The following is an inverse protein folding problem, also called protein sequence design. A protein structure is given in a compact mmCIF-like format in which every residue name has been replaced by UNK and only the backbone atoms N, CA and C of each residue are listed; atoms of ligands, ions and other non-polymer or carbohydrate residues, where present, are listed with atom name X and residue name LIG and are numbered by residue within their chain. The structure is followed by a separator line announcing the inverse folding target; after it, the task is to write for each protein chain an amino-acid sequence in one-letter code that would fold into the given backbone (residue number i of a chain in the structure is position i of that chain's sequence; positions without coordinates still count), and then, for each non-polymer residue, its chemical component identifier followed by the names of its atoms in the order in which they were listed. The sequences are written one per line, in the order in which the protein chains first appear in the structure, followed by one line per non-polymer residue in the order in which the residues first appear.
data_IF_507636919698
#
_entry.id   IF_507636919698
#
_cell.length_a   1.000
_cell.length_b   1.000
_cell.length_c   1.000
_cell.angle_alpha   90.00
_cell.angle_beta   90.00
_cell.angle_gamma   90.00
#
_symmetry.space_group_name_H-M   'P 1'
#
loop_
_entity.id
_entity.type
_entity.pdbx_description
1 polymer ?
#
# COMPACT_ATOMS: atom_id res chain seq x y z
N UNK A 1 -26.16 10.78 -0.73
CA UNK A 1 -25.07 10.51 -0.59
C UNK A 1 -24.37 9.49 -1.31
N UNK A 2 -24.63 8.22 -0.31
CA UNK A 2 -24.55 7.33 -0.21
C UNK A 2 -24.07 6.65 -1.64
N UNK A 3 -25.19 6.78 -2.70
CA UNK A 3 -24.95 6.36 -3.92
C UNK A 3 -23.64 6.95 -4.93
N UNK A 4 -23.77 7.87 -4.61
CA UNK A 4 -22.82 8.95 -5.32
C UNK A 4 -21.43 8.88 -4.35
N UNK A 5 -21.28 8.62 -3.69
CA UNK A 5 -20.20 8.20 -2.95
C UNK A 5 -18.94 6.54 -3.42
N UNK A 6 -20.40 5.38 -3.31
CA UNK A 6 -20.11 4.60 -4.01
C UNK A 6 -19.87 4.22 -5.49
N UNK A 7 -20.27 5.32 -6.57
CA UNK A 7 -19.74 5.71 -7.63
C UNK A 7 -18.37 6.03 -7.44
N UNK A 8 -18.44 7.01 -7.01
CA UNK A 8 -17.22 8.02 -7.11
C UNK A 8 -16.19 6.96 -6.75
N UNK A 9 -16.27 6.26 -5.37
CA UNK A 9 -14.97 5.54 -4.67
C UNK A 9 -15.01 4.34 -6.13
N UNK A 10 -15.94 3.81 -6.67
CA UNK A 10 -15.47 2.65 -7.09
C UNK A 10 -15.25 3.24 -8.84
N UNK A 11 -15.36 4.34 -9.54
CA UNK A 11 -14.98 4.64 -10.37
C UNK A 11 -13.30 5.34 -10.00
N UNK A 12 -12.71 5.85 -9.23
CA UNK A 12 -11.43 6.14 -8.68
C UNK A 12 -10.51 4.94 -8.32
N UNK A 13 -11.07 4.59 -7.06
CA UNK A 13 -10.60 3.01 -7.32
C UNK A 13 -9.51 2.31 -8.34
N UNK A 14 -11.02 2.31 -9.40
CA UNK A 14 -10.78 1.33 -10.60
C UNK A 14 -9.67 1.97 -11.69
N UNK A 15 -9.70 3.40 -11.99
CA UNK A 15 -8.75 3.98 -12.20
C UNK A 15 -7.27 3.90 -11.85
N UNK A 16 -6.96 4.02 -10.75
CA UNK A 16 -5.53 3.42 -9.89
C UNK A 16 -5.29 2.49 -9.66
N UNK A 17 -6.51 1.42 -9.77
CA UNK A 17 -6.18 0.12 -10.10
C UNK A 17 -5.71 -0.51 -11.17
N UNK A 18 -6.32 0.30 -12.67
CA UNK A 18 -5.70 -0.33 -13.59
C UNK A 18 -4.21 0.16 -13.58
N UNK A 19 -4.09 1.94 -13.37
CA UNK A 19 -2.74 2.02 -13.24
C UNK A 19 -1.42 1.31 -12.45
N UNK A 20 -1.59 0.84 -11.38
CA UNK A 20 -1.07 0.25 -10.56
C UNK A 20 -0.90 -1.56 -11.10
N UNK A 21 -2.35 -1.81 -12.41
CA UNK A 21 -1.87 -3.48 -12.46
C UNK A 21 -1.03 -3.05 -13.57
N UNK A 22 -0.64 -2.37 -14.24
CA UNK A 22 0.36 -1.83 -15.30
C UNK A 22 1.83 -2.02 -14.58
N UNK A 23 1.58 -1.26 -13.59
CA UNK A 23 3.11 -1.70 -12.56
C UNK A 23 3.46 -3.38 -11.99
N UNK A 24 2.34 -3.86 -12.23
CA UNK A 24 2.50 -5.28 -11.62
C UNK A 24 2.93 -6.08 -12.31
N UNK A 25 2.98 -5.87 -13.70
CA UNK A 25 3.22 -6.79 -14.98
C UNK A 25 4.41 -7.29 -14.60
N UNK A 26 5.49 -6.29 -14.28
CA UNK A 26 6.91 -6.25 -13.90
C UNK A 26 7.04 -8.28 -13.14
N UNK A 27 5.79 -8.06 -12.28
CA UNK A 27 5.85 -9.96 -11.55
C UNK A 27 6.04 -10.71 -12.66
N UNK A 28 5.09 -10.85 -13.42
CA UNK A 28 5.02 -11.70 -14.57
C UNK A 28 6.37 -11.49 -15.26
N UNK A 29 6.69 -10.61 -15.61
CA UNK A 29 8.09 -9.96 -16.96
C UNK A 29 9.00 -10.23 -16.63
N UNK A 30 9.60 -10.00 -15.40
CA UNK A 30 10.88 -9.96 -14.69
C UNK A 30 10.90 -10.92 -13.75
N UNK A 31 10.00 -11.77 -12.64
CA UNK A 31 10.12 -12.03 -11.55
C UNK A 31 9.53 -13.70 -12.16
N UNK A 32 9.19 -13.80 -13.17
CA UNK A 32 8.53 -15.09 -13.95
C UNK A 32 7.17 -15.69 -13.65
N UNK A 33 6.33 -14.85 -12.64
CA UNK A 33 5.00 -15.47 -12.04
C UNK A 33 3.73 -15.87 -13.33
N UNK A 34 3.08 -16.50 -13.12
CA UNK A 34 1.81 -16.56 -14.24
C UNK A 34 1.01 -15.89 -14.36
N UNK A 35 0.03 -15.65 -15.39
CA UNK A 35 -1.03 -14.64 -15.22
C UNK A 35 -1.97 -14.48 -14.39
N UNK A 36 -2.49 -15.83 -14.06
CA UNK A 36 -3.42 -16.33 -12.65
C UNK A 36 -2.68 -15.45 -11.06
N UNK A 37 -1.47 -15.22 -11.02
CA UNK A 37 -0.73 -15.23 -9.74
C UNK A 37 -0.69 -13.31 -9.56
N UNK A 38 -0.44 -13.05 -10.67
CA UNK A 38 -0.44 -11.73 -11.12
C UNK A 38 -2.01 -10.76 -11.03
N UNK A 39 -3.01 -11.97 -11.67
CA UNK A 39 -4.51 -11.41 -11.07
C UNK A 39 -4.73 -11.65 -9.59
N UNK A 40 -4.57 -12.59 -8.94
CA UNK A 40 -4.87 -12.78 -7.49
C UNK A 40 -4.25 -11.64 -6.59
N UNK A 41 -2.84 -11.38 -7.19
CA UNK A 41 -2.44 -10.53 -6.60
C UNK A 41 -2.17 -8.62 -6.94
N UNK A 42 -2.99 -8.48 -7.92
CA UNK A 42 -3.35 -7.01 -8.12
C UNK A 42 -5.14 -6.88 -7.30
N UNK A 43 -5.73 -7.68 -8.14
CA UNK A 43 -7.08 -8.10 -7.06
C UNK A 43 -7.06 -8.14 -5.59
N UNK A 44 -5.89 -8.73 -4.56
CA UNK A 44 -6.22 -8.55 -3.64
C UNK A 44 -5.14 -6.69 -2.84
N UNK A 45 -4.87 -6.36 -3.56
CA UNK A 45 -4.23 -5.01 -3.44
C UNK A 45 -5.13 -4.02 -3.49
N UNK A 46 -6.69 -4.09 -3.98
CA UNK A 46 -7.70 -3.25 -4.47
C UNK A 46 -7.69 -2.77 -3.03
N UNK A 47 -8.04 -3.10 -1.72
CA UNK A 47 -8.67 -2.79 -0.54
C UNK A 47 -8.14 -1.50 -0.25
N UNK A 48 -6.53 -1.59 -0.44
CA UNK A 48 -5.27 -0.86 0.06
C UNK A 48 -5.43 0.50 -1.11
N UNK A 49 -5.93 0.30 -2.47
CA UNK A 49 -6.54 1.40 -2.94
C UNK A 49 -7.99 2.31 -2.31
N UNK A 50 -8.19 1.56 -2.32
CA UNK A 50 -9.81 1.80 -1.33
C UNK A 50 -9.90 2.46 -0.26
N UNK A 51 -8.81 1.88 0.44
CA UNK A 51 -8.78 2.44 1.79
C UNK A 51 -8.08 4.18 1.14
N UNK A 52 -7.05 4.40 0.37
CA UNK A 52 -6.09 5.45 0.27
C UNK A 52 -7.34 6.36 -0.30
N UNK A 53 -8.29 5.79 -1.63
CA UNK A 53 -9.01 7.05 -2.29
C UNK A 53 -10.13 7.46 -1.27
N UNK A 54 -10.40 6.76 -0.25
CA UNK A 54 -11.76 6.53 0.47
C UNK A 54 -11.89 8.23 1.05
N UNK A 55 -11.36 8.85 1.46
CA UNK A 55 -11.56 10.36 1.71
C UNK A 55 -11.72 11.15 0.56
N UNK A 56 -10.73 11.10 -0.40
CA UNK A 56 -11.22 11.83 -1.17
C UNK A 56 -12.91 11.35 -1.92
N UNK A 57 -12.79 10.26 -2.28
CA UNK A 57 -14.38 9.76 -2.61
C UNK A 57 -15.24 10.51 -2.13
N UNK A 58 -15.34 10.47 -1.05
CA UNK A 58 -16.29 11.69 0.40
C UNK A 58 -16.53 12.74 0.22
N UNK A 59 -14.96 13.58 -0.01
CA UNK A 59 -15.23 14.79 -0.20
C UNK A 59 -15.73 15.14 -1.48
N UNK A 60 -15.71 14.45 -2.73
CA UNK A 60 -16.35 14.56 -3.93
C UNK A 60 -17.91 14.23 -3.87
N UNK A 61 -18.39 13.17 -3.17
CA UNK A 61 -19.56 12.60 -2.98
C UNK A 61 -20.40 13.58 -2.35
N UNK A 62 -20.25 14.14 -1.57
CA UNK A 62 -20.67 15.24 -0.33
C UNK A 62 -20.63 16.44 -1.21
N UNK A 63 -19.40 17.07 -1.71
CA UNK A 63 -19.57 18.58 -2.60
C UNK A 63 -20.47 18.34 -3.26
N UNK A 64 -20.75 17.42 -4.45
CA UNK A 64 -21.76 16.94 -5.53
C UNK A 64 -22.96 17.32 -5.20
N UNK A 65 -23.16 16.20 -4.37
CA UNK A 65 -24.27 16.02 -3.81
C UNK A 65 -25.34 17.72 -3.28
N UNK A 66 -24.28 18.11 -2.38
CA UNK A 66 -24.91 19.50 -1.46
C UNK A 66 -24.81 21.04 -2.48
N UNK A 67 -23.78 20.66 -3.76
CA UNK A 67 -24.05 21.72 -4.84
C UNK A 67 -25.13 21.17 -6.13
N UNK A 68 -25.59 20.04 -6.06
CA UNK A 68 -26.78 19.78 -7.15
C UNK A 68 -28.15 20.01 -5.99
N UNK A 69 -27.68 19.75 -4.81
CA UNK A 69 -29.15 20.59 -3.84
C UNK A 69 -29.50 21.94 -4.06
N UNK A 70 -28.25 22.85 -4.04
CA UNK A 70 -28.32 24.34 -3.78
C UNK A 70 -28.67 24.57 -5.42
N UNK A 71 -28.15 23.78 -6.59
CA UNK A 71 -28.73 24.44 -7.76
C UNK A 71 -29.83 24.28 -8.15
N UNK A 72 -30.55 23.04 -7.55
CA UNK A 72 -32.10 22.52 -7.59
C UNK A 72 -32.82 23.23 -6.85
N UNK A 73 -32.51 24.41 -5.68
CA UNK A 73 -33.20 24.82 -4.97
C UNK A 73 -33.78 24.40 -3.96
N UNK A 74 -33.28 22.81 -3.66
CA UNK A 74 -33.68 22.02 -2.66
C UNK A 74 -33.72 22.12 -1.22
N UNK A 75 -32.32 23.29 -1.42
CA UNK A 75 -32.41 24.16 0.30
C UNK A 75 -33.38 24.98 0.47
N UNK A 76 -34.07 25.47 -0.25
CA UNK A 76 -35.23 26.47 -0.08
C UNK A 76 -36.26 25.56 0.59
N UNK A 77 -36.79 24.58 0.25
CA UNK A 77 -37.54 23.33 0.71
C UNK A 77 -36.99 23.24 2.29
N UNK A 78 -35.89 23.23 2.78
CA UNK A 78 -35.65 22.79 3.74
C UNK A 78 -35.67 23.94 4.85
N UNK A 79 -35.39 25.15 4.33
CA UNK A 79 -35.63 26.60 4.90
C UNK A 79 -36.35 26.95 5.27
N UNK A 80 -38.20 26.51 4.12
CA UNK A 80 -39.52 26.76 4.38
C UNK A 80 -39.98 25.76 5.02
N UNK A 81 -39.61 24.46 5.29
CA UNK A 81 -40.25 23.58 6.70
C UNK A 81 -39.26 23.91 7.90
N UNK A 82 -38.75 25.24 8.35
CA UNK A 82 -38.25 25.38 9.09
C UNK A 82 -36.68 24.73 9.45
N UNK A 83 -36.22 23.84 8.67
CA UNK A 83 -34.74 22.90 9.30
C UNK A 83 -33.91 24.35 9.11
N UNK A 84 -33.71 24.38 10.68
CA UNK A 84 -32.54 25.06 10.70
C UNK A 84 -30.96 24.55 9.85
N UNK A 85 -30.19 25.57 9.07
CA UNK A 85 -28.91 25.01 8.61
C UNK A 85 -27.81 24.18 9.60
N UNK A 86 -27.95 24.37 10.61
CA UNK A 86 -27.31 24.20 12.24
C UNK A 86 -27.84 22.53 12.19
N UNK A 87 -28.79 22.51 12.13
CA UNK A 87 -29.72 21.24 12.29
C UNK A 87 -29.34 20.63 10.97
N UNK A 88 -29.15 21.10 9.98
CA UNK A 88 -28.49 20.04 8.63
C UNK A 88 -27.24 20.18 8.86
N UNK A 89 -25.91 20.56 9.34
CA UNK A 89 -24.89 20.32 9.67
C UNK A 89 -24.55 18.81 10.35
N UNK A 90 -25.32 19.24 11.57
CA UNK A 90 -25.74 18.12 12.43
C UNK A 90 -25.90 16.69 12.37
N UNK A 91 -26.87 16.75 11.00
CA UNK A 91 -27.39 15.59 10.58
C UNK A 91 -25.81 14.97 9.95
N UNK A 92 -25.40 15.65 8.78
CA UNK A 92 -24.48 15.21 7.96
C UNK A 92 -23.07 15.14 8.87
N UNK A 93 -22.47 15.76 10.11
CA UNK A 93 -21.62 15.23 11.13
C UNK A 93 -22.01 13.60 11.46
N UNK A 94 -23.39 13.47 12.36
CA UNK A 94 -23.87 11.95 12.30
C UNK A 94 -23.56 11.22 11.16
N UNK A 95 -23.77 11.70 10.37
CA UNK A 95 -24.32 10.50 9.04
C UNK A 95 -22.07 10.63 8.91
N UNK A 96 -21.45 11.56 8.73
CA UNK A 96 -19.84 11.43 8.52
C UNK A 96 -19.49 10.39 9.84
N UNK A 97 -19.72 10.17 11.12
CA UNK A 97 -19.17 8.95 11.45
C UNK A 97 -20.14 7.44 11.59
N UNK A 98 -20.70 7.04 10.61
CA UNK A 98 -20.87 6.27 9.45
C UNK A 98 -19.90 5.76 8.91
N UNK A 99 -19.33 6.86 7.74
CA UNK A 99 -18.49 6.83 7.26
C UNK A 99 -16.97 6.70 7.67
N UNK A 100 -17.05 7.29 8.86
CA UNK A 100 -15.33 7.00 9.72
C UNK A 100 -15.33 5.30 10.15
N UNK A 101 -16.58 4.86 10.39
CA UNK A 101 -16.53 2.99 10.90
C UNK A 101 -16.26 2.47 9.54
N UNK A 102 -16.88 2.66 8.72
CA UNK A 102 -16.28 2.50 7.19
C UNK A 102 -14.78 2.65 7.06
N UNK A 103 -14.26 3.57 6.93
CA UNK A 103 -12.79 3.80 6.48
C UNK A 103 -12.01 3.31 8.05
N UNK A 104 -12.51 2.94 9.15
CA UNK A 104 -11.80 2.28 9.72
C UNK A 104 -11.35 0.85 10.00
N UNK A 105 -12.40 0.05 9.54
CA UNK A 105 -13.15 -1.13 9.17
C UNK A 105 -12.25 -1.65 7.86
N UNK A 106 -12.07 -0.48 7.03
CA UNK A 106 -10.75 -0.47 5.90
C UNK A 106 -9.51 -0.57 6.12
N UNK A 107 -9.20 0.33 6.71
CA UNK A 107 -7.76 0.23 7.54
C UNK A 107 -7.06 -0.68 8.02
N UNK A 108 -8.00 -0.33 9.26
CA UNK A 108 -7.44 -1.69 10.45
C UNK A 108 -7.41 -3.44 10.08
N UNK A 109 -8.76 -3.51 9.36
CA UNK A 109 -8.93 -5.37 8.91
C UNK A 109 -8.87 -5.61 7.55
N UNK A 110 -9.58 -5.00 6.29
CA UNK A 110 -9.74 -5.68 5.51
C UNK A 110 -7.74 -5.14 4.50
N UNK A 111 -7.54 -3.98 4.40
CA UNK A 111 -6.46 -3.17 3.72
C UNK A 111 -4.80 -4.66 4.08
N UNK A 112 -4.67 -4.94 5.67
CA UNK A 112 -3.79 -4.87 6.22
C UNK A 112 -3.99 -7.10 5.76
N UNK A 113 -4.94 -7.27 5.78
CA UNK A 113 -5.77 -8.63 5.63
C UNK A 113 -5.11 -8.80 4.69
N UNK A 114 -5.69 -8.14 2.90
CA UNK A 114 -5.82 -8.12 1.97
C UNK A 114 -4.56 -8.35 1.83
N UNK A 115 -3.51 -7.31 1.45
CA UNK A 115 -1.98 -7.20 1.87
C UNK A 115 -1.28 -8.43 1.88
N UNK A 116 -1.56 -8.89 3.15
CA UNK A 116 -0.82 -10.11 3.79
C UNK A 116 -0.83 -11.41 2.66
N UNK A 117 -1.92 -11.20 2.22
CA UNK A 117 -2.55 -12.55 1.47
C UNK A 117 -2.18 -12.43 0.21
N UNK A 118 -2.56 -10.69 -1.25
CA UNK A 118 -1.27 -11.10 -2.05
C UNK A 118 0.02 -11.30 -2.05
N UNK A 119 0.88 -10.49 -0.76
CA UNK A 119 2.04 -11.51 -0.52
C UNK A 119 2.01 -12.65 -0.48
N UNK A 120 1.46 -13.66 0.16
CA UNK A 120 2.00 -15.33 0.29
C UNK A 120 1.34 -15.91 -0.93
N UNK A 121 0.26 -15.07 -1.88
CA UNK A 121 0.49 -15.57 -2.97
C UNK A 121 1.92 -15.57 -4.03
N UNK A 122 2.19 -14.71 -3.90
CA UNK A 122 3.76 -14.29 -4.71
C UNK A 122 4.79 -14.99 -3.79
N UNK A 123 4.91 -15.38 -2.95
CA UNK A 123 5.93 -16.13 -2.16
C UNK A 123 5.66 -17.31 -2.10
N UNK A 124 4.22 -17.96 -2.22
CA UNK A 124 4.19 -19.79 -2.64
C UNK A 124 4.36 -19.68 -4.18
N UNK A 125 4.02 -18.98 -4.72
CA UNK A 125 4.49 -18.75 -6.11
C UNK A 125 5.70 -18.89 -6.42
N UNK A 126 6.49 -18.17 -5.70
CA UNK A 126 8.30 -18.65 -6.19
C UNK A 126 8.53 -19.74 -6.39
N UNK A 127 7.95 -20.81 -5.90
CA UNK A 127 8.87 -22.01 -5.96
C UNK A 127 8.45 -22.59 -7.26
N UNK A 128 7.57 -22.22 -8.39
CA UNK A 128 7.29 -22.77 -9.60
C UNK A 128 7.86 -21.47 -10.61
N UNK A 129 8.42 -20.43 -10.44
CA UNK A 129 8.90 -19.68 -11.63
C UNK A 129 10.14 -19.67 -11.69
N UNK A 130 11.02 -20.70 -11.68
CA UNK A 130 12.63 -20.62 -11.51
C UNK A 130 12.56 -20.74 -13.40
N UNK A 131 12.36 -21.96 -13.77
CA UNK A 131 12.17 -21.97 -14.75
C UNK A 131 11.72 -21.48 -16.06
N UNK A 132 11.17 -20.07 -15.83
CA UNK A 132 10.01 -18.95 -16.41
C UNK A 132 11.09 -18.10 -16.53
N UNK A 133 12.00 -18.07 -15.07
CA UNK A 133 13.02 -16.76 -15.27
C UNK A 133 14.08 -16.80 -15.86
N UNK A 134 14.53 -17.85 -16.21
CA UNK A 134 15.61 -18.29 -17.48
C UNK A 134 15.41 -18.04 -18.88
N UNK A 135 15.86 -16.43 -19.54
CA UNK A 135 15.72 -16.31 -20.64
C UNK A 135 17.32 -16.46 -20.41
N UNK A 136 17.09 -17.18 -22.09
CA UNK A 136 18.95 -17.14 -23.27
C UNK A 136 19.45 -16.18 -23.32
N UNK A 137 20.78 -15.91 -23.14
CA UNK A 137 21.67 -14.86 -23.47
C UNK A 137 21.36 -13.35 -22.07
N UNK A 138 20.64 -13.79 -21.00
CA UNK A 138 20.88 -12.45 -20.04
C UNK A 138 21.31 -12.94 -19.12
N UNK A 139 21.65 -11.88 -18.70
CA UNK A 139 21.92 -12.43 -16.62
C UNK A 139 20.49 -12.40 -15.48
N UNK A 140 20.61 -13.01 -15.24
CA UNK A 140 19.68 -13.15 -14.38
C UNK A 140 19.94 -12.98 -12.68
N UNK A 141 19.47 -11.59 -12.17
CA UNK A 141 19.87 -11.77 -10.70
C UNK A 141 18.90 -11.03 -9.89
N UNK A 142 17.31 -11.42 -10.55
CA UNK A 142 15.85 -11.54 -9.44
C UNK A 142 16.25 -12.22 -8.07
N UNK A 143 16.90 -13.68 -8.34
CA UNK A 143 16.89 -14.29 -7.10
C UNK A 143 18.28 -13.39 -6.24
N UNK A 144 18.02 -13.48 -5.11
CA UNK A 144 18.56 -12.82 -3.76
C UNK A 144 20.08 -13.66 -3.84
N UNK A 145 21.39 -12.93 -3.79
CA UNK A 145 22.65 -13.85 -3.99
C UNK A 145 22.62 -14.70 -4.79
N UNK A 146 21.80 -14.91 -6.00
CA UNK A 146 22.23 -15.85 -7.02
C UNK A 146 22.26 -15.48 -8.15
N UNK A 147 23.09 -14.81 -9.28
CA UNK A 147 23.29 -14.57 -10.74
C UNK A 147 23.39 -16.12 -11.72
N UNK A 148 22.33 -15.81 -12.52
CA UNK A 148 22.47 -16.99 -13.32
C UNK A 148 22.55 -16.37 -14.95
N UNK A 149 23.52 -17.36 -15.60
CA UNK A 149 23.72 -17.29 -17.06
C UNK A 149 23.70 -18.24 -18.37
N UNK A 150 22.74 -18.25 -18.92
CA UNK A 150 22.43 -18.94 -20.19
C UNK A 150 22.80 -18.68 -20.99
N UNK A 151 23.38 -19.37 -22.30
CA UNK A 151 23.29 -19.21 -23.54
C UNK A 151 22.10 -19.47 -24.50
N UNK A 152 21.68 -20.97 -24.41
CA UNK A 152 20.17 -21.55 -24.71
C UNK A 152 19.60 -22.26 -24.15
N UNK A 153 18.32 -22.76 -24.17
CA UNK A 153 17.00 -23.30 -23.18
C UNK A 153 16.41 -23.83 -24.58
N UNK A 154 15.97 -25.11 -24.59
CA UNK A 154 14.64 -25.92 -25.45
C UNK A 154 14.65 -26.62 -23.87
N UNK A 155 12.97 -26.20 -23.41
CA UNK A 155 11.99 -26.83 -22.73
C UNK A 155 13.08 -26.65 -21.39
N UNK A 156 13.13 -27.64 -20.67
CA UNK A 156 13.69 -27.88 -19.59
C UNK A 156 15.20 -28.51 -19.87
N UNK A 157 15.81 -28.26 -20.54
CA UNK A 157 17.16 -28.36 -21.21
C UNK A 157 17.77 -27.20 -21.61
N UNK A 158 19.23 -27.27 -20.74
CA UNK A 158 19.86 -26.02 -21.18
C UNK A 158 21.23 -26.34 -21.50
N UNK A 159 22.04 -24.80 -21.77
CA UNK A 159 23.16 -25.05 -22.56
C UNK A 159 23.84 -24.11 -22.20
N UNK A 160 25.22 -24.41 -21.91
CA UNK A 160 26.53 -23.46 -21.82
C UNK A 160 25.84 -22.14 -20.36
N UNK A 161 25.96 -23.00 -19.22
CA UNK A 161 25.37 -22.26 -17.83
C UNK A 161 26.50 -21.88 -16.96
N UNK A 162 26.11 -20.36 -16.43
CA UNK A 162 27.26 -20.27 -15.06
C UNK A 162 26.25 -19.73 -14.25
N UNK A 163 26.40 -20.01 -12.96
CA UNK A 163 25.61 -19.93 -11.78
C UNK A 163 26.42 -19.36 -10.99
N UNK A 164 26.30 -18.02 -10.14
CA UNK A 164 27.17 -17.78 -9.10
C UNK A 164 26.67 -17.70 -8.09
N UNK A 165 27.11 -18.24 -7.02
CA UNK A 165 25.81 -17.93 -5.58
C UNK A 165 26.97 -17.32 -4.42
N UNK A 166 26.18 -16.27 -4.33
CA UNK A 166 27.30 -15.19 -3.13
C UNK A 166 26.08 -15.24 -1.55
N UNK A 167 25.47 -16.53 -1.75
CA UNK A 167 24.86 -16.92 -0.38
C UNK A 167 25.45 -17.25 0.59
N UNK A 168 26.61 -17.49 0.81
CA UNK A 168 27.21 -17.37 1.82
C UNK A 168 28.36 -16.11 1.78
N UNK A 169 28.81 -15.53 2.55
CA UNK A 169 29.22 -14.27 2.85
C UNK A 169 30.90 -14.31 2.62
N UNK A 170 30.94 -15.51 3.13
CA UNK A 170 32.60 -16.42 3.66
C UNK A 170 32.97 -17.15 2.23
N UNK A 171 32.32 -17.46 1.60
CA UNK A 171 32.81 -18.71 0.25
C UNK A 171 31.66 -18.50 -1.37
N UNK A 172 32.28 -17.88 -2.30
CA UNK A 172 31.60 -17.16 -2.97
C UNK A 172 31.72 -18.85 -4.10
N UNK A 173 31.04 -19.23 -4.55
CA UNK A 173 30.95 -19.94 -5.28
C UNK A 173 30.44 -19.92 -7.14
N UNK A 174 30.72 -20.37 -7.98
CA UNK A 174 30.63 -19.76 -9.18
C UNK A 174 30.64 -21.36 -9.63
N UNK A 175 29.76 -22.03 -10.51
CA UNK A 175 29.36 -22.93 -10.92
C UNK A 175 29.38 -22.76 -12.76
N UNK A 176 30.21 -23.60 -13.30
CA UNK A 176 30.36 -23.38 -14.92
C UNK A 176 30.14 -24.75 -15.17
N UNK A 177 28.97 -25.12 -16.21
CA UNK A 177 28.40 -26.48 -16.52
C UNK A 177 28.45 -25.76 -18.25
N UNK A 178 27.96 -27.12 -19.18
CA UNK A 178 28.22 -27.71 -20.51
C UNK A 178 26.80 -27.23 -20.94
N UNK A 179 25.91 -28.50 -20.06
CA UNK A 179 24.66 -28.63 -20.37
C UNK A 179 23.85 -29.21 -19.11
N UNK A 180 22.64 -27.97 -18.44
CA UNK A 180 21.78 -28.81 -17.60
C UNK A 180 20.30 -28.93 -17.96
N UNK A 181 19.38 -29.80 -16.68
CA UNK A 181 18.54 -29.63 -16.66
C UNK A 181 17.56 -29.37 -15.58
N UNK A 182 16.51 -29.09 -15.95
CA UNK A 182 15.99 -28.22 -14.53
C UNK A 182 14.72 -29.57 -14.35
N UNK A 183 14.90 -29.66 -12.82
CA UNK A 183 14.06 -30.70 -12.46
C UNK A 183 13.01 -29.74 -11.47
N UNK A 184 11.54 -29.61 -11.50
CA UNK A 184 10.81 -29.21 -11.45
C UNK A 184 9.35 -29.36 -10.71
N UNK A 185 10.05 -30.92 -10.14
CA UNK A 185 8.77 -31.84 -9.21
C UNK A 185 8.60 -31.09 -7.91
N UNK A 186 7.16 -31.17 -6.84
CA UNK A 186 6.82 -30.92 -5.65
C UNK A 186 7.80 -31.04 -4.88
N UNK A 187 8.27 -32.07 -4.88
CA UNK A 187 9.61 -32.94 -3.75
C UNK A 187 10.63 -32.26 -4.04
N UNK A 188 10.95 -32.11 -5.37
CA UNK A 188 12.61 -31.77 -5.94
C UNK A 188 12.32 -30.60 -6.99
N UNK A 189 13.18 -29.72 -6.17
CA UNK A 189 13.30 -28.17 -7.29
C UNK A 189 15.00 -28.41 -7.25
N UNK A 190 15.36 -28.71 -8.26
CA UNK A 190 17.27 -28.88 -8.26
C UNK A 190 17.25 -28.66 -9.79
N UNK A 191 18.61 -28.10 -10.14
CA UNK A 191 19.39 -27.82 -11.47
C UNK A 191 20.13 -29.08 -11.43
N UNK A 192 20.11 -30.14 -12.24
CA UNK A 192 21.06 -31.12 -12.54
C UNK A 192 22.37 -30.54 -13.50
N UNK A 193 23.33 -30.40 -13.48
CA UNK A 193 24.57 -29.78 -14.55
C UNK A 193 25.30 -31.00 -14.51
N UNK A 194 25.95 -30.85 -15.91
CA UNK A 194 26.67 -31.74 -16.87
C UNK A 194 27.99 -31.40 -17.18
N UNK A 195 29.01 -31.71 -17.27
CA UNK A 195 30.42 -31.41 -17.92
C UNK A 195 30.88 -30.04 -17.22
N UNK A 196 31.36 -29.80 -16.05
CA UNK A 196 31.83 -28.68 -16.00
C UNK A 196 32.92 -28.60 -14.82
N UNK A 197 33.03 -27.27 -13.97
CA UNK A 197 33.45 -27.02 -12.91
C UNK A 197 33.14 -26.26 -11.62
N UNK A 198 33.65 -26.17 -10.99
CA UNK A 198 32.89 -25.42 -9.21
C UNK A 198 34.19 -24.47 -9.28
N UNK A 199 34.08 -23.14 -9.27
CA UNK A 199 35.32 -22.59 -8.64
C UNK A 199 34.74 -21.91 -7.24
N UNK A 200 35.23 -22.19 -5.93
CA UNK A 200 35.29 -21.81 -4.73
C UNK A 200 36.10 -20.73 -4.40
N UNK A 201 36.13 -19.38 -4.08
CA UNK A 201 36.94 -18.38 -3.39
C UNK A 201 36.31 -18.05 -2.15
N UNK A 202 37.60 -18.24 -1.63
CA UNK A 202 37.51 -17.66 0.27
C UNK A 202 37.51 -15.67 0.49
N UNK A 203 37.19 -15.73 1.67
CA UNK A 203 37.45 -14.00 1.81
C UNK A 203 39.18 -14.24 1.87
N UNK A 204 39.84 -15.40 1.66
CA UNK A 204 41.59 -14.81 1.90
C UNK A 204 41.95 -15.20 0.39
N UNK A 205 40.92 -14.71 -0.64
CA UNK A 205 41.30 -15.79 -2.41
C UNK A 205 41.75 -16.01 -2.65
N UNK A 206 41.83 -17.45 -1.72
CA UNK A 206 42.53 -18.82 -2.23
C UNK A 206 41.39 -19.17 -3.13
N UNK A 207 41.26 -19.50 -4.22
CA UNK A 207 40.28 -20.50 -5.32
C UNK A 207 40.64 -21.39 -4.88
N UNK A 208 40.01 -22.85 -5.46
CA UNK A 208 39.43 -24.42 -5.55
C UNK A 208 38.73 -24.21 -6.78
N UNK A 209 38.93 -25.14 -7.48
CA UNK A 209 38.87 -25.36 -8.92
C UNK A 209 38.49 -27.53 -8.36
N UNK A 210 36.96 -27.34 -8.98
CA UNK A 210 36.10 -29.04 -8.63
C UNK A 210 35.61 -29.43 -9.91
N UNK A 211 36.60 -30.19 -10.75
CA UNK A 211 35.85 -30.62 -11.80
C UNK A 211 34.84 -31.77 -11.45
N UNK A 212 33.58 -31.29 -12.35
CA UNK A 212 32.48 -32.66 -12.09
C UNK A 212 31.93 -33.16 -13.49
N UNK A 213 31.64 -34.07 -13.17
CA UNK A 213 30.80 -34.80 -14.58
C UNK A 213 29.55 -35.29 -14.28
N UNK A 214 28.99 -35.15 -12.84
CA UNK A 214 27.77 -34.45 -12.98
C UNK A 214 27.60 -33.86 -11.79
N UNK A 215 26.44 -32.46 -11.11
CA UNK A 215 26.17 -32.18 -9.91
C UNK A 215 24.84 -31.81 -10.06
N UNK A 216 24.53 -31.57 -8.67
CA UNK A 216 22.75 -31.41 -8.36
C UNK A 216 23.10 -29.70 -7.52
N UNK A 217 22.12 -28.59 -8.12
CA UNK A 217 21.80 -27.48 -7.36
C UNK A 217 20.84 -27.17 -6.97
N UNK A 218 20.39 -27.26 -5.50
CA UNK A 218 19.01 -26.94 -4.93
C UNK A 218 19.03 -25.79 -5.15
N UNK A 219 17.47 -25.40 -5.63
CA UNK A 219 16.53 -24.48 -6.07
C UNK A 219 16.09 -24.20 -4.55
N UNK A 220 15.41 -24.92 -4.20
CA UNK A 220 14.54 -24.62 -2.53
C UNK A 220 15.03 -23.87 -1.94
N UNK A 221 15.59 -23.38 -1.48
CA UNK A 221 16.61 -22.22 -0.71
C UNK A 221 16.56 -20.85 -1.17
N UNK A 222 16.45 -20.83 -2.25
CA UNK A 222 16.74 -19.33 -2.76
C UNK A 222 15.42 -18.83 -3.62
N UNK A 223 15.40 -17.65 -2.56
CA UNK A 223 13.41 -16.68 -3.02
C UNK A 223 14.20 -15.19 -4.03
N UNK A 224 13.02 -14.83 -4.32
CA UNK A 224 13.58 -13.04 -4.70
C UNK A 224 13.67 -12.47 -4.64
N UNK A 225 14.36 -11.09 -4.95
CA UNK A 225 14.69 -10.39 -4.12
C UNK A 225 13.56 -9.43 -3.91
N UNK A 226 12.06 -9.06 -4.46
CA UNK A 226 10.80 -9.19 -4.41
C UNK A 226 10.14 -9.47 -3.18
N UNK A 227 10.51 -10.86 -2.58
CA UNK A 227 9.79 -11.68 -1.37
C UNK A 227 10.08 -11.46 -0.12
N UNK A 228 11.66 -11.17 0.42
CA UNK A 228 12.09 -11.59 1.18
C UNK A 228 11.61 -10.75 2.26
N UNK A 229 11.15 -9.12 2.28
CA UNK A 229 10.76 -8.70 3.91
C UNK A 229 9.07 -8.14 3.16
N UNK A 230 8.59 -8.17 4.45
CA UNK A 230 7.30 -7.87 4.83
C UNK A 230 7.15 -6.60 4.84
N UNK A 231 6.13 -5.96 4.35
CA UNK A 231 6.03 -4.36 4.76
C UNK A 231 5.70 -3.71 5.51
N UNK A 232 5.73 -2.85 6.53
CA UNK A 232 4.74 -2.65 7.63
C UNK A 232 3.53 -2.18 7.57
N UNK A 233 3.10 -1.95 6.05
CA UNK A 233 1.90 -1.64 5.65
C UNK A 233 0.83 -3.12 5.66
N UNK A 234 1.97 -4.42 5.74
CA UNK A 234 0.93 -5.74 5.30
C UNK A 234 0.99 -6.54 6.86
N UNK A 235 1.41 -5.89 7.48
CA UNK A 235 1.38 -6.30 9.75
C UNK A 235 -0.02 -6.05 9.82
N UNK A 236 -0.73 -6.97 10.70
CA UNK A 236 -1.75 -6.63 11.37
C UNK A 236 -1.46 -5.45 12.30
N UNK A 237 -2.40 -4.94 12.60
CA UNK A 237 -2.60 -3.72 13.32
C UNK A 237 -2.33 -3.93 14.79
N UNK A 238 -2.68 -5.35 15.73
CA UNK A 238 -1.95 -6.01 16.77
C UNK A 238 -0.87 -6.12 16.81
N UNK A 239 -0.28 -6.46 15.67
CA UNK A 239 1.65 -7.03 15.48
C UNK A 239 2.33 -5.32 15.43
N UNK A 240 1.52 -4.41 14.76
CA UNK A 240 2.17 -3.24 14.84
C UNK A 240 2.42 -2.62 16.37
N UNK A 241 0.98 -2.61 17.30
CA UNK A 241 0.91 -2.52 18.25
C UNK A 241 2.08 -2.81 19.17
N UNK A 242 2.01 -4.38 18.98
CA UNK A 242 2.96 -5.21 20.34
C UNK A 242 4.32 -4.72 19.93
N UNK A 243 4.87 -4.60 18.62
CA UNK A 243 5.84 -4.32 18.27
C UNK A 243 6.35 -2.67 18.82
N UNK A 244 5.39 -1.67 18.82
CA UNK A 244 5.77 0.18 19.66
C UNK A 244 6.27 -0.38 20.52
N UNK A 245 5.03 -1.25 21.27
CA UNK A 245 5.07 -1.62 22.95
C UNK A 245 6.40 -1.84 23.39
N UNK A 246 7.21 -2.98 22.97
CA UNK A 246 8.26 -3.78 23.13
C UNK A 246 9.59 -3.13 22.96
N UNK A 247 9.22 -2.12 21.76
CA UNK A 247 10.83 -1.06 21.51
C UNK A 247 10.37 0.36 22.61
N UNK A 248 9.67 0.39 23.00
CA UNK A 248 9.19 1.24 24.02
C UNK A 248 9.78 0.94 25.51
N UNK A 249 9.51 -0.37 25.38
CA UNK A 249 9.93 -1.54 27.03
C UNK A 249 11.29 -1.76 27.07
N UNK A 250 11.99 -1.69 25.84
CA UNK A 250 13.13 -2.29 25.47
C UNK A 250 13.29 -3.87 25.44
N UNK A 251 12.29 -4.70 25.30
CA UNK A 251 12.12 -5.96 25.12
C UNK A 251 12.41 -6.69 24.18
N UNK A 252 13.46 -7.23 23.99
CA UNK A 252 13.77 -8.02 22.48
C UNK A 252 13.09 -8.78 22.34
N UNK A 253 12.06 -9.09 21.42
CA UNK A 253 11.53 -9.66 21.05
C UNK A 253 11.57 -10.07 19.24
N UNK A 254 12.55 -11.17 18.78
CA UNK A 254 12.25 -11.31 17.36
C UNK A 254 10.67 -12.11 16.63
N UNK A 255 9.81 -11.35 16.42
CA UNK A 255 8.97 -12.11 15.59
C UNK A 255 9.90 -12.72 14.22
N UNK A 256 9.40 -14.04 14.19
CA UNK A 256 9.70 -14.71 13.18
C UNK A 256 9.56 -14.16 11.97
N UNK A 257 8.37 -13.14 11.75
CA UNK A 257 7.98 -12.79 10.65
C UNK A 257 8.86 -11.06 10.05
N UNK A 258 9.16 -10.45 11.22
CA UNK A 258 9.60 -9.16 11.10
C UNK A 258 10.34 -8.78 12.01
N UNK A 259 11.56 -8.21 11.73
CA UNK A 259 12.44 -7.48 12.99
C UNK A 259 12.23 -5.90 13.36
N UNK A 260 11.09 -6.26 14.85
CA UNK A 260 11.40 -5.26 15.54
C UNK A 260 12.64 -3.79 16.05
N UNK A 261 12.94 -3.20 15.23
CA UNK A 261 13.79 -2.50 15.70
C UNK A 261 13.97 -1.02 16.03
N UNK A 262 14.41 -0.38 16.41
CA UNK A 262 14.60 0.73 16.77
C UNK A 262 14.22 2.21 15.45
N UNK A 263 14.72 1.72 14.44
CA UNK A 263 14.98 2.66 13.46
C UNK A 263 13.87 2.34 12.80
N UNK A 264 12.55 0.85 13.08
CA UNK A 264 11.22 1.11 12.11
C UNK A 264 10.60 1.88 12.69
N UNK A 265 10.68 2.35 14.03
CA UNK A 265 9.69 3.23 15.24
C UNK A 265 9.16 3.72 14.82
N UNK A 266 9.57 4.73 13.65
CA UNK A 266 8.87 6.26 13.21
C UNK A 266 7.89 5.80 12.09
N UNK A 267 8.31 4.80 11.41
CA UNK A 267 7.29 4.38 10.21
C UNK A 267 6.12 3.08 11.03
N UNK A 268 6.01 2.50 12.04
CA UNK A 268 5.35 2.05 12.48
C UNK A 268 4.09 3.47 13.25
N UNK A 269 4.92 3.98 13.71
CA UNK A 269 4.15 5.12 14.25
C UNK A 269 3.17 5.53 13.54
N UNK A 270 3.69 5.92 12.02
CA UNK A 270 2.96 6.92 10.50
C UNK A 270 2.22 6.01 10.16
N UNK A 271 1.73 4.15 10.55
CA UNK A 271 1.23 3.95 9.48
C UNK A 271 0.34 3.17 10.86
N UNK A 272 0.39 3.65 12.35
CA UNK A 272 -0.99 3.67 13.37
C UNK A 272 -1.53 5.02 12.70
N UNK A 273 -0.99 6.16 12.92
CA UNK A 273 -1.67 7.01 12.84
C UNK A 273 -2.43 7.69 11.12
N UNK A 274 -1.67 6.71 10.29
CA UNK A 274 -2.60 6.47 9.49
C UNK A 274 -3.74 5.83 9.16
N UNK A 275 -3.41 4.72 9.98
CA UNK A 275 -4.79 3.65 10.55
C UNK A 275 -5.62 4.24 11.37
N UNK A 276 -5.69 4.78 12.18
CA UNK A 276 -6.38 5.63 13.35
C UNK A 276 -6.70 7.04 13.19
N UNK A 277 -5.73 7.92 12.88
CA UNK A 277 -6.24 9.21 12.43
C UNK A 277 -6.93 9.69 11.36
N UNK A 278 -6.32 9.57 9.87
CA UNK A 278 -7.13 9.80 8.99
C UNK A 278 -8.91 9.28 8.69
N UNK A 279 -9.22 8.30 9.33
CA UNK A 279 -10.56 8.41 9.18
C UNK A 279 -11.24 9.78 9.47
N UNK A 280 -10.82 10.40 10.71
CA UNK A 280 -11.53 11.33 11.46
C UNK A 280 -11.48 12.98 10.24
N UNK A 281 -10.80 12.90 9.37
CA UNK A 281 -10.52 14.06 8.75
C UNK A 281 -12.05 14.20 7.77
N UNK A 282 -12.37 13.17 7.79
CA UNK A 282 -13.92 13.43 7.12
C UNK A 282 -15.31 14.00 7.79
N UNK A 283 -14.74 14.36 9.34
CA UNK A 283 -15.24 15.07 9.84
C UNK A 283 -15.30 16.87 9.85
N UNK A 284 -13.86 16.89 8.84
CA UNK A 284 -13.23 18.28 8.96
C UNK A 284 -13.96 18.50 7.44
N UNK A 285 -14.05 17.54 6.55
CA UNK A 285 -14.22 17.68 5.01
C UNK A 285 -15.91 18.11 5.32
N UNK A 286 -16.69 17.46 6.19
CA UNK A 286 -18.11 17.73 6.18
C UNK A 286 -18.50 18.88 6.92
N UNK A 287 -17.42 19.76 7.52
CA UNK A 287 -18.05 20.83 8.13
C UNK A 287 -17.35 22.01 6.68
N UNK A 288 -16.40 21.61 6.86
CA UNK A 288 -16.00 22.99 4.98
C UNK A 288 -17.05 22.37 3.88
N UNK A 289 -17.22 21.32 3.87
CA UNK A 289 -18.17 21.36 2.22
C UNK A 289 -19.73 21.80 2.84
N UNK A 290 -20.07 21.66 4.10
CA UNK A 290 -21.05 21.91 4.64
C UNK A 290 -21.32 23.66 4.45
N UNK A 291 -20.02 24.60 4.35
CA UNK A 291 -20.09 25.68 4.53
C UNK A 291 -21.02 26.54 3.26
N UNK A 292 -21.18 25.76 2.06
CA UNK A 292 -21.71 26.06 0.48
C UNK A 292 -23.18 26.19 1.14
N UNK A 293 -23.91 25.81 1.77
CA UNK A 293 -25.43 26.35 2.47
C UNK A 293 -25.36 27.21 3.08
N UNK A 294 -24.49 27.95 3.70
CA UNK A 294 -24.57 29.39 3.78
C UNK A 294 -25.32 30.24 2.89
N UNK A 295 -24.11 30.73 1.83
CA UNK A 295 -24.58 31.31 0.31
C UNK A 295 -25.84 30.10 -0.37
N UNK A 296 -26.79 31.33 -0.93
CA UNK A 296 -27.66 30.71 -2.11
C UNK A 296 -27.19 31.02 -3.83
N UNK A 297 -27.75 29.97 -4.41
CA UNK A 297 -27.45 30.10 -5.76
C UNK A 297 -27.72 31.41 -6.48
N UNK A 298 -28.73 32.04 -5.89
CA UNK A 298 -29.08 33.21 -6.16
C UNK A 298 -28.07 34.71 -6.31
N UNK A 299 -27.01 34.18 -5.42
CA UNK A 299 -25.95 35.02 -4.74
C UNK A 299 -25.12 35.44 -6.10
N UNK A 300 -24.75 36.45 -6.48
CA UNK A 300 -23.89 37.23 -7.77
C UNK A 300 -22.22 35.89 -7.13
N UNK A 301 -21.82 36.13 -6.36
CA UNK A 301 -20.68 35.50 -6.12
C UNK A 301 -20.47 34.01 -5.92
N UNK A 302 -21.68 33.47 -6.06
CA UNK A 302 -21.81 32.18 -5.41
C UNK A 302 -20.78 31.02 -6.33
N UNK A 303 -20.43 31.06 -7.67
CA UNK A 303 -19.92 30.83 -8.16
C UNK A 303 -18.03 30.29 -7.81
N UNK A 304 -18.17 31.47 -7.16
CA UNK A 304 -16.42 31.63 -6.84
C UNK A 304 -16.85 30.95 -5.34
N UNK A 305 -17.51 31.55 -4.56
CA UNK A 305 -17.62 30.55 -3.42
C UNK A 305 -17.59 29.61 -3.33
N UNK A 306 -18.40 28.46 -4.53
CA UNK A 306 -18.41 27.16 -4.14
C UNK A 306 -16.74 26.83 -5.21
N UNK A 307 -16.37 27.34 -6.02
CA UNK A 307 -14.61 26.92 -6.49
C UNK A 307 -13.68 27.01 -5.12
N UNK A 308 -14.02 28.11 -4.20
CA UNK A 308 -13.01 28.35 -3.12
C UNK A 308 -13.26 27.57 -2.29
N UNK A 309 -14.16 26.74 -2.02
CA UNK A 309 -14.44 25.75 -0.99
C UNK A 309 -14.20 24.45 -1.45
N UNK A 310 -14.39 24.06 -2.58
CA UNK A 310 -13.55 22.68 -3.35
C UNK A 310 -12.11 22.99 -3.35
N UNK A 311 -12.01 24.34 -3.63
CA UNK A 311 -9.72 24.21 -3.31
C UNK A 311 -9.52 23.93 -2.49
N UNK A 312 -10.28 24.40 -1.24
CA UNK A 312 -10.30 23.91 0.35
C UNK A 312 -9.94 22.87 0.92
N UNK A 313 -11.24 22.36 0.03
CA UNK A 313 -11.63 20.59 0.54
C UNK A 313 -10.68 20.00 -0.27
N UNK A 314 -9.98 20.00 -1.47
CA UNK A 314 -8.94 19.31 -1.64
C UNK A 314 -7.71 19.42 -1.13
N UNK A 315 -7.47 20.81 -0.81
CA UNK A 315 -6.32 21.02 0.01
C UNK A 315 -5.98 20.52 1.62
N UNK A 316 -7.29 20.02 2.32
CA UNK A 316 -7.59 19.04 3.14
C UNK A 316 -7.23 18.00 2.86
N UNK A 317 -8.01 17.23 1.73
CA UNK A 317 -7.56 16.39 1.68
C UNK A 317 -5.64 15.62 1.31
N UNK A 318 -5.40 16.52 0.65
CA UNK A 318 -3.97 16.47 0.84
C UNK A 318 -3.39 16.57 1.92
N UNK A 319 -3.27 17.56 2.80
CA UNK A 319 -3.21 18.20 4.17
C UNK A 319 -3.22 16.63 5.06
N UNK A 320 -4.04 16.00 5.07
CA UNK A 320 -4.23 14.27 5.23
C UNK A 320 -3.27 13.47 5.47
N UNK A 321 -3.11 13.75 4.19
CA UNK A 321 -1.47 12.55 3.45
C UNK A 321 -0.37 13.05 4.06
N UNK A 322 -0.27 14.70 3.84
CA UNK A 322 0.83 14.97 4.41
C UNK A 322 1.02 15.39 5.97
N UNK A 323 0.19 15.10 6.64
CA UNK A 323 -0.09 14.89 8.14
C UNK A 323 0.71 13.61 8.69
N UNK A 324 0.97 13.39 7.62
CA UNK A 324 1.53 11.57 8.46
C UNK A 324 3.40 11.75 8.27
N UNK A 325 3.79 12.24 7.38
CA UNK A 325 5.20 13.43 7.39
C UNK A 325 5.28 13.90 8.71
N UNK A 326 4.59 14.39 9.47
CA UNK A 326 4.64 15.17 10.88
C UNK A 326 4.98 14.13 12.02
N UNK A 327 4.82 13.03 11.77
CA UNK A 327 5.08 11.99 12.66
C UNK A 327 6.48 11.69 13.05
N UNK A 328 7.06 11.74 14.37
CA UNK A 328 8.19 11.71 14.37
C UNK A 328 8.68 10.87 15.56
N UNK A 329 9.95 10.68 15.71
CA UNK A 329 10.12 10.54 17.19
C UNK A 329 10.19 11.12 18.64
N UNK A 330 9.71 12.27 18.09
CA UNK A 330 10.10 13.64 19.36
C UNK A 330 8.49 13.46 19.37
N UNK A 331 7.83 13.60 21.19
CA UNK A 331 6.99 13.36 21.63
C UNK A 331 5.94 14.59 20.95
N UNK A 332 6.52 16.10 21.12
CA UNK A 332 5.86 17.03 21.20
C UNK A 332 5.30 16.97 19.95
N UNK A 333 6.02 16.88 18.86
CA UNK A 333 5.59 16.98 17.36
C UNK A 333 4.56 15.80 16.42
N UNK A 334 4.43 14.74 17.73
CA UNK A 334 3.26 13.76 17.44
C UNK A 334 2.42 14.25 18.26
N UNK A 335 2.67 14.71 19.32
CA UNK A 335 1.23 15.59 20.04
C UNK A 335 0.38 16.80 19.82
N UNK A 336 1.32 17.47 18.57
CA UNK A 336 0.93 18.65 17.98
C UNK A 336 -0.19 17.80 16.94
N UNK A 337 0.76 17.00 16.42
CA UNK A 337 -0.30 16.24 15.52
C UNK A 337 -1.36 15.70 15.51
N UNK A 338 -1.48 14.94 16.49
CA UNK A 338 -3.04 14.36 16.80
C UNK A 338 -3.77 15.62 17.65
N UNK A 339 -3.51 16.58 18.18
CA UNK A 339 -4.30 17.51 19.02
C UNK A 339 -4.47 18.33 17.61
N UNK A 340 -3.71 18.54 16.37
CA UNK A 340 -4.45 19.73 15.20
C UNK A 340 -5.75 19.14 14.73
N UNK A 341 -6.18 18.14 15.07
CA UNK A 341 -7.97 17.70 14.32
C UNK A 341 -8.66 17.85 15.17
N UNK A 342 -8.65 17.88 16.22
CA UNK A 342 -9.98 18.47 17.60
C UNK A 342 -9.71 19.81 17.62
N UNK A 343 -8.54 20.47 17.28
CA UNK A 343 -8.63 21.96 17.18
C UNK A 343 -9.13 22.34 16.14
N UNK A 344 -8.77 21.86 15.22
CA UNK A 344 -9.38 22.79 13.76
C UNK A 344 -11.09 21.94 13.64
N UNK A 345 -11.20 21.22 14.15
CA UNK A 345 -13.08 20.83 14.06
C UNK A 345 -13.28 21.97 15.17
N UNK A 346 -13.30 22.01 16.40
CA UNK A 346 -13.63 23.23 16.99
C UNK A 346 -14.14 24.34 16.73
N UNK A 347 -12.67 24.98 16.12
CA UNK A 347 -12.76 26.39 15.19
C UNK A 347 -13.46 26.22 14.26
N UNK A 348 -13.11 25.72 13.25
CA UNK A 348 -14.33 25.19 11.98
C UNK A 348 -15.69 25.24 12.29
N UNK A 349 -16.40 24.13 13.43
CA UNK A 349 -17.56 24.34 13.93
C UNK A 349 -18.12 25.62 14.97
N UNK A 350 -17.48 26.37 15.39
CA UNK A 350 -17.73 27.36 15.94
C UNK A 350 -17.72 28.37 14.90
N UNK A 351 -16.51 28.64 13.83
CA UNK A 351 -16.85 29.46 13.01
C UNK A 351 -18.44 29.50 11.84
N UNK A 352 -18.93 28.14 11.60
CA UNK A 352 -19.83 28.13 10.67
C UNK A 352 -21.06 28.43 11.46
N UNK A 353 -20.88 28.38 13.05
CA UNK A 353 -22.38 28.66 13.79
C UNK A 353 -22.42 30.40 13.99
N UNK A 354 -20.94 31.15 14.34
CA UNK A 354 -21.06 32.59 14.15
C UNK A 354 -21.26 33.17 13.05
N UNK A 355 -21.09 32.49 11.77
CA UNK A 355 -21.48 33.18 10.37
C UNK A 355 -22.96 33.14 10.32
N UNK A 356 -23.87 31.86 10.63
CA UNK A 356 -25.15 31.99 10.36
C UNK A 356 -26.08 32.80 11.44
N UNK A 357 -25.21 33.47 12.82
CA UNK A 357 -25.90 34.54 13.26
C UNK A 357 -26.01 35.69 12.58
N UNK A 358 -24.94 36.17 11.64
CA UNK A 358 -25.23 37.55 11.18
C UNK A 358 -25.38 37.48 9.82
N UNK A 359 -25.61 35.79 9.24
CA UNK A 359 -26.36 35.77 7.93
C UNK A 359 -27.97 36.08 8.05
N UNK A 360 -28.38 36.53 9.57
CA UNK A 360 -30.25 36.86 9.74
C UNK A 360 -29.84 38.29 9.52
#
# INVERSE_FOLDING_TARGET
IIKFFSITLFTLSSIIWLLQAVNYLDIISEDGHSIFTYFQYSFFNLPKIISKTFLLSYFLALFFVLTLYEENNQFLIFWSNGISKINLLNKLIKLSFVFIILSLFFYLLISPTSQNKARTIIKDSNLDFFPSLIKPKKFIDTVENLTVFINDKEGQSIEKIMLKDASNTNNIQIIIAERGKIFNEPLRKELRLFNGKIINTNLNNKTSIINFSETSFNLQNYHTKTTTSTKIQELSTQNIIQCVENISKRIKYDFEIFNCNKNILVDLLQELYKRFYLPFFTLLITIIVSYLTLKSNLDVNYKFYKILIFLIGIFLVVLSEISINFITESNILNLVSVLFFPIMFVILYVLFRHQIKFSH
#
